data_IF_773897279311
#
_entry.id   IF_773897279311
#
_cell.length_a   1.000
_cell.length_b   1.000
_cell.length_c   1.000
_cell.angle_alpha   90.00
_cell.angle_beta   90.00
_cell.angle_gamma   90.00
#
_symmetry.space_group_name_H-M   'P 1'
#
loop_
_entity.id
_entity.type
_entity.pdbx_description
1 polymer ?
#
# COMPACT_ATOMS: atom_id res chain seq x y z
N UNK A 1 29.84 -7.16 -14.15
CA UNK A 1 28.57 -6.39 -12.89
C UNK A 1 27.31 -6.85 -12.44
N UNK A 2 27.17 -7.30 -11.89
CA UNK A 2 25.75 -7.68 -11.65
C UNK A 2 24.88 -6.66 -10.98
N UNK A 3 23.54 -6.72 -11.05
CA UNK A 3 22.50 -5.14 -10.64
C UNK A 3 21.58 -6.09 -10.06
N UNK A 4 20.89 -5.53 -8.78
CA UNK A 4 19.91 -5.64 -7.57
C UNK A 4 19.09 -6.33 -8.45
N UNK A 5 18.03 -7.20 -8.01
CA UNK A 5 16.81 -7.42 -8.69
C UNK A 5 15.89 -6.60 -8.60
N UNK A 6 16.23 -5.54 -7.34
CA UNK A 6 15.33 -4.28 -7.36
C UNK A 6 15.24 -3.37 -8.75
N UNK A 7 16.41 -2.97 -8.90
CA UNK A 7 16.82 -2.28 -9.90
C UNK A 7 16.63 -3.03 -11.11
N UNK A 8 17.11 -4.34 -12.01
CA UNK A 8 16.02 -4.52 -12.65
C UNK A 8 14.76 -4.86 -12.56
N UNK A 9 13.97 -4.53 -11.68
CA UNK A 9 12.51 -4.54 -12.01
C UNK A 9 12.06 -2.82 -11.98
N UNK A 10 12.45 -2.62 -11.68
CA UNK A 10 12.67 -1.04 -12.41
C UNK A 10 12.49 -0.62 -13.46
N UNK A 11 14.30 -1.04 -13.72
CA UNK A 11 14.42 -0.66 -15.07
C UNK A 11 13.23 -0.84 -16.19
N UNK A 12 12.71 -2.51 -15.90
CA UNK A 12 11.48 -2.97 -16.87
C UNK A 12 10.45 -2.27 -17.03
N UNK A 13 10.19 -1.66 -15.36
CA UNK A 13 9.21 -0.88 -15.23
C UNK A 13 8.72 0.53 -16.25
N UNK A 14 10.50 0.76 -16.36
CA UNK A 14 10.80 2.38 -17.14
C UNK A 14 10.07 1.85 -18.77
N UNK A 15 10.08 0.57 -19.25
CA UNK A 15 10.46 -0.18 -20.49
C UNK A 15 11.31 0.45 -21.23
N UNK A 16 12.75 -0.41 -20.42
CA UNK A 16 13.77 0.09 -21.60
C UNK A 16 13.48 -1.23 -22.58
N UNK A 17 14.03 -0.59 -23.92
CA UNK A 17 13.97 -1.35 -24.82
C UNK A 17 14.88 -2.49 -25.09
N UNK A 18 16.21 -2.08 -25.11
CA UNK A 18 17.34 -3.07 -24.78
C UNK A 18 16.97 -4.71 -23.75
N UNK A 19 17.92 -5.42 -24.75
CA UNK A 19 18.37 -6.76 -23.03
C UNK A 19 19.73 -6.51 -22.89
N UNK A 20 20.48 -6.05 -23.44
CA UNK A 20 21.75 -5.44 -23.22
C UNK A 20 22.04 -4.47 -22.10
N UNK A 21 22.73 -5.26 -20.90
CA UNK A 21 23.09 -4.41 -19.57
C UNK A 21 22.14 -4.25 -18.58
N UNK A 22 20.83 -5.60 -18.42
CA UNK A 22 19.72 -5.12 -17.94
C UNK A 22 20.27 -6.09 -16.65
N UNK A 23 20.25 -7.19 -16.63
CA UNK A 23 20.64 -8.08 -15.34
C UNK A 23 21.63 -8.05 -14.96
N UNK A 24 23.32 -7.82 -16.07
CA UNK A 24 24.24 -7.75 -15.57
C UNK A 24 25.35 -6.94 -17.12
N UNK A 25 25.69 -5.92 -16.29
CA UNK A 25 26.78 -4.81 -17.04
C UNK A 25 27.60 -5.44 -17.58
N UNK A 26 28.82 -5.78 -18.41
CA UNK A 26 29.88 -6.19 -19.09
C UNK A 26 30.36 -5.45 -19.80
N UNK A 27 30.08 -4.10 -19.39
CA UNK A 27 30.58 -3.07 -20.45
C UNK A 27 32.32 -2.31 -19.35
N UNK A 28 33.10 -2.26 -19.58
CA UNK A 28 34.47 -2.32 -19.15
C UNK A 28 34.41 -0.57 -18.87
N UNK A 29 33.91 -0.17 -20.06
CA UNK A 29 33.91 1.29 -19.46
C UNK A 29 32.64 2.08 -20.50
N UNK A 30 32.27 2.71 -20.38
CA UNK A 30 31.35 3.86 -21.34
C UNK A 30 31.92 3.62 -22.62
N UNK A 31 31.09 3.53 -23.98
CA UNK A 31 29.52 3.59 -23.66
C UNK A 31 28.50 2.37 -22.72
N UNK A 32 27.98 2.49 -21.85
CA UNK A 32 26.99 1.52 -21.29
C UNK A 32 25.49 1.56 -22.30
N UNK A 33 25.25 0.64 -23.00
CA UNK A 33 23.50 0.59 -23.74
C UNK A 33 22.62 1.53 -22.68
N UNK A 34 22.34 0.76 -21.51
CA UNK A 34 21.10 1.05 -20.65
C UNK A 34 21.32 2.79 -19.79
N UNK A 35 22.83 3.02 -19.56
CA UNK A 35 22.88 4.20 -19.12
C UNK A 35 22.68 5.43 -20.51
N UNK A 36 22.96 5.34 -21.72
CA UNK A 36 22.89 6.47 -22.53
C UNK A 36 21.57 6.21 -22.59
N UNK A 37 20.57 5.28 -23.04
CA UNK A 37 18.68 5.46 -22.70
C UNK A 37 18.50 5.48 -21.78
N UNK A 38 19.14 5.90 -20.53
CA UNK A 38 18.72 6.62 -18.92
C UNK A 38 18.66 8.07 -19.09
N UNK A 39 19.75 8.57 -19.80
CA UNK A 39 19.94 9.98 -19.97
C UNK A 39 19.62 10.48 -21.02
N UNK A 40 19.14 9.91 -22.00
CA UNK A 40 18.14 10.22 -23.14
C UNK A 40 16.88 10.46 -22.96
N UNK A 41 16.24 9.30 -22.24
CA UNK A 41 15.06 9.41 -22.02
C UNK A 41 14.74 10.79 -20.85
N UNK A 42 16.02 10.62 -19.70
CA UNK A 42 15.76 12.00 -18.45
C UNK A 42 15.72 13.06 -19.45
N UNK A 43 16.93 13.40 -20.72
CA UNK A 43 17.16 14.96 -21.09
C UNK A 43 15.74 14.70 -21.81
N UNK A 44 15.07 14.07 -22.50
CA UNK A 44 13.66 14.23 -22.99
C UNK A 44 12.42 14.85 -22.38
N UNK A 45 13.08 14.16 -21.00
CA UNK A 45 11.33 14.72 -20.30
C UNK A 45 12.09 16.35 -19.36
N UNK A 46 13.10 16.03 -18.91
CA UNK A 46 13.84 17.45 -18.63
C UNK A 46 14.80 18.15 -19.50
N UNK A 47 14.50 19.04 -20.78
CA UNK A 47 15.64 19.63 -21.34
C UNK A 47 15.92 20.30 -20.94
N UNK A 48 15.90 21.17 -19.73
CA UNK A 48 17.17 22.06 -18.82
C UNK A 48 18.26 20.90 -18.70
N UNK A 49 18.52 20.16 -18.75
CA UNK A 49 19.68 19.04 -18.50
C UNK A 49 20.28 19.11 -19.56
N UNK A 50 19.97 19.46 -20.84
CA UNK A 50 20.57 18.84 -22.13
C UNK A 50 21.59 20.08 -22.18
N UNK A 51 22.79 19.88 -22.50
CA UNK A 51 24.23 20.70 -22.93
C UNK A 51 24.18 20.82 -24.86
N UNK A 52 24.30 21.91 -24.72
CA UNK A 52 24.42 22.54 -26.21
C UNK A 52 25.23 21.78 -27.28
N UNK A 53 26.28 21.15 -26.75
CA UNK A 53 27.28 20.39 -27.53
C UNK A 53 26.92 19.07 -27.77
N UNK A 54 26.28 18.32 -27.52
CA UNK A 54 25.45 17.03 -27.58
C UNK A 54 25.25 16.82 -29.13
N UNK A 55 26.52 16.33 -29.84
CA UNK A 55 26.24 15.68 -31.24
C UNK A 55 25.86 14.42 -31.77
N UNK A 56 26.25 13.65 -30.68
CA UNK A 56 26.24 11.94 -30.59
C UNK A 56 25.16 11.52 -29.71
N UNK A 57 24.43 10.32 -29.74
CA UNK A 57 23.53 9.62 -29.11
C UNK A 57 24.31 8.69 -28.61
N UNK A 58 25.46 8.89 -28.44
CA UNK A 58 26.66 7.58 -27.22
C UNK A 58 26.74 8.33 -26.26
N UNK A 59 26.15 7.69 -24.70
CA UNK A 59 27.03 8.24 -23.46
C UNK A 59 28.73 8.35 -23.41
N UNK A 60 29.25 9.78 -23.28
CA UNK A 60 30.46 9.51 -23.07
C UNK A 60 30.52 9.74 -21.63
N UNK A 61 32.26 9.44 -20.38
CA UNK A 61 32.09 9.50 -19.55
C UNK A 61 31.99 11.23 -18.96
N UNK A 62 32.49 11.74 -19.76
CA UNK A 62 32.46 13.05 -19.37
C UNK A 62 30.92 14.09 -19.39
N UNK A 63 29.87 13.48 -20.17
CA UNK A 63 28.89 14.19 -20.18
C UNK A 63 28.08 13.26 -19.13
N UNK A 64 28.52 12.00 -18.49
CA UNK A 64 27.49 11.13 -17.25
C UNK A 64 27.96 12.38 -16.44
N UNK A 65 28.86 12.80 -15.96
CA UNK A 65 29.50 13.95 -15.05
C UNK A 65 29.20 15.38 -15.10
N UNK A 66 29.03 15.65 -16.43
CA UNK A 66 28.35 16.93 -16.37
C UNK A 66 26.97 16.69 -16.18
N UNK A 67 25.97 16.15 -16.53
CA UNK A 67 25.32 15.49 -16.37
C UNK A 67 24.59 15.33 -14.74
N UNK A 68 25.35 14.24 -14.05
CA UNK A 68 24.80 14.22 -12.80
C UNK A 68 25.63 15.57 -11.86
N UNK A 69 26.52 16.07 -11.95
CA UNK A 69 26.58 17.77 -11.67
C UNK A 69 25.31 19.12 -11.89
N UNK A 70 24.97 18.75 -13.37
CA UNK A 70 23.57 19.71 -13.15
C UNK A 70 22.35 19.29 -12.44
N UNK A 71 22.25 17.71 -12.20
CA UNK A 71 21.29 17.20 -11.16
C UNK A 71 21.94 17.55 -9.64
N UNK A 72 22.60 18.04 -9.31
CA UNK A 72 23.44 18.23 -8.09
C UNK A 72 23.36 16.86 -7.51
N UNK A 73 24.03 15.96 -8.04
CA UNK A 73 23.79 14.44 -7.60
C UNK A 73 25.20 14.50 -6.61
N UNK A 74 24.53 13.70 -5.65
CA UNK A 74 25.61 13.20 -4.36
C UNK A 74 26.84 12.33 -5.41
N UNK A 75 26.60 11.50 -6.07
CA UNK A 75 27.75 11.22 -6.92
C UNK A 75 29.00 11.63 -7.77
N UNK A 76 28.92 13.15 -7.96
CA UNK A 76 29.61 14.46 -8.15
C UNK A 76 30.98 14.14 -7.66
N UNK A 77 31.43 13.54 -6.90
CA UNK A 77 32.83 13.14 -6.44
C UNK A 77 33.64 12.29 -7.21
N UNK A 78 33.29 11.95 -8.30
CA UNK A 78 34.16 10.87 -8.79
C UNK A 78 35.15 10.97 -9.62
N UNK A 79 36.10 11.72 -9.04
CA UNK A 79 37.39 11.89 -9.74
C UNK A 79 38.24 10.91 -10.41
N UNK A 80 37.73 9.72 -10.18
CA UNK A 80 38.29 9.02 -10.83
C UNK A 80 38.33 8.95 -12.56
N UNK A 81 38.88 8.52 -13.40
CA UNK A 81 38.80 8.52 -14.86
C UNK A 81 37.52 7.16 -14.77
N UNK A 82 38.06 5.66 -14.36
CA UNK A 82 37.64 4.51 -14.14
C UNK A 82 36.59 4.29 -13.08
N UNK A 83 35.32 4.36 -13.77
CA UNK A 83 34.04 4.22 -13.27
C UNK A 83 33.81 2.61 -12.97
N UNK A 84 34.69 2.50 -11.23
CA UNK A 84 34.15 1.00 -10.99
C UNK A 84 33.20 0.39 -10.92
N UNK A 85 32.59 -1.19 -11.02
CA UNK A 85 31.52 -1.82 -11.31
C UNK A 85 30.41 -0.95 -9.96
N UNK A 86 30.77 -0.82 -8.40
CA UNK A 86 30.01 -0.35 -7.67
C UNK A 86 29.13 0.97 -7.61
N UNK A 87 30.29 1.85 -7.90
CA UNK A 87 30.36 3.17 -8.43
C UNK A 87 29.06 2.93 -9.95
N UNK A 88 29.24 2.33 -10.82
CA UNK A 88 28.34 2.36 -12.31
C UNK A 88 26.53 1.64 -11.60
N UNK A 89 26.75 1.07 -10.65
CA UNK A 89 25.65 0.67 -9.93
C UNK A 89 24.83 1.40 -9.27
N UNK A 90 25.37 2.15 -8.77
CA UNK A 90 25.16 3.31 -7.83
C UNK A 90 24.94 4.41 -8.66
N UNK A 91 25.25 5.32 -9.93
CA UNK A 91 24.82 5.45 -10.49
C UNK A 91 23.69 5.06 -11.41
N UNK A 92 23.34 4.10 -11.86
CA UNK A 92 22.58 3.16 -12.32
C UNK A 92 21.28 3.47 -11.71
N UNK A 93 20.98 3.19 -10.23
CA UNK A 93 20.33 3.53 -9.46
C UNK A 93 19.54 4.88 -9.16
N UNK A 94 20.72 5.64 -9.26
CA UNK A 94 20.04 7.19 -9.27
C UNK A 94 19.64 7.77 -10.29
N UNK A 95 19.75 7.54 -11.60
CA UNK A 95 19.18 7.67 -12.94
C UNK A 95 17.85 7.68 -13.26
N UNK A 96 17.33 5.63 -12.42
CA UNK A 96 16.58 5.16 -12.46
C UNK A 96 15.55 6.07 -11.71
N UNK A 97 15.52 6.48 -10.72
CA UNK A 97 15.09 7.06 -9.80
C UNK A 97 14.48 8.58 -10.28
N UNK A 98 15.14 8.98 -10.53
CA UNK A 98 15.33 10.45 -11.11
C UNK A 98 14.55 10.65 -12.58
N UNK A 99 14.36 9.42 -13.10
CA UNK A 99 13.84 9.20 -14.26
C UNK A 99 12.30 9.19 -14.22
N UNK A 100 12.19 8.07 -12.73
CA UNK A 100 10.96 7.95 -12.16
C UNK A 100 9.91 8.92 -12.21
N UNK A 101 10.49 9.43 -11.14
CA UNK A 101 10.09 10.93 -10.32
C UNK A 101 9.70 11.87 -11.70
N UNK A 102 10.78 11.80 -12.55
CA UNK A 102 10.50 12.81 -14.39
C UNK A 102 8.92 12.57 -14.45
N UNK A 103 9.34 11.03 -14.87
CA UNK A 103 7.82 10.69 -15.34
C UNK A 103 6.60 10.70 -14.60
N UNK A 104 6.43 11.00 -13.52
CA UNK A 104 5.54 11.35 -11.76
C UNK A 104 5.24 12.52 -12.27
N UNK A 105 5.71 13.77 -12.25
CA UNK A 105 6.07 14.88 -12.31
C UNK A 105 5.57 15.54 -13.59
N UNK A 106 6.10 14.77 -14.78
CA UNK A 106 5.20 15.10 -16.32
C UNK A 106 3.35 14.93 -15.80
N UNK A 107 3.54 13.50 -15.94
CA UNK A 107 2.11 13.22 -15.86
C UNK A 107 1.24 14.18 -14.59
N UNK A 108 1.45 14.76 -13.59
CA UNK A 108 0.58 15.71 -12.83
C UNK A 108 0.51 16.91 -13.53
N UNK A 109 1.44 17.53 -14.43
CA UNK A 109 1.56 18.36 -15.50
C UNK A 109 0.57 18.51 -16.74
N UNK A 110 0.64 17.03 -17.15
CA UNK A 110 -0.21 16.79 -18.19
C UNK A 110 -2.21 16.77 -17.65
N UNK A 111 -2.16 16.26 -16.32
CA UNK A 111 -3.19 16.30 -15.49
C UNK A 111 -3.44 17.50 -14.97
N UNK A 112 -3.79 18.85 -14.95
CA UNK A 112 -3.65 19.63 -13.57
C UNK A 112 -5.25 19.99 -13.32
N UNK A 113 -6.57 19.26 -13.73
CA UNK A 113 -7.76 19.92 -13.21
C UNK A 113 -8.51 19.04 -12.31
N UNK A 114 -7.23 18.24 -11.08
CA UNK A 114 -7.75 18.09 -9.70
C UNK A 114 -7.23 19.34 -9.00
N UNK A 115 -7.54 20.25 -9.44
CA UNK A 115 -7.44 21.52 -8.33
C UNK A 115 -8.86 22.29 -8.43
N UNK A 116 -9.06 22.13 -7.44
CA UNK A 116 -10.49 23.23 -6.61
C UNK A 116 -11.72 23.42 -7.74
N UNK A 117 -13.08 22.98 -6.55
CA UNK A 117 -14.35 23.42 -6.73
C UNK A 117 -14.93 22.77 -5.32
N UNK A 118 -14.61 22.96 -4.31
CA UNK A 118 -15.58 24.06 -3.23
C UNK A 118 -16.85 23.79 -3.37
N UNK A 119 -17.15 22.83 -2.21
CA UNK A 119 -18.32 22.81 -1.82
C UNK A 119 -19.07 21.80 -0.27
N UNK A 120 -18.70 22.56 0.76
CA UNK A 120 -19.79 21.72 1.47
C UNK A 120 -19.38 20.12 2.22
N UNK A 121 -18.71 20.51 3.29
CA UNK A 121 -19.05 19.89 5.10
C UNK A 121 -20.21 18.98 4.91
N UNK A 122 -19.97 17.39 5.05
CA UNK A 122 -21.04 16.81 5.46
C UNK A 122 -19.97 16.32 6.55
N UNK A 123 -21.00 16.02 7.89
CA UNK A 123 -20.32 16.14 9.35
C UNK A 123 -20.38 14.32 9.33
N UNK A 124 -18.98 13.77 9.79
CA UNK A 124 -18.62 12.58 10.42
C UNK A 124 -19.80 12.30 11.02
N UNK A 125 -20.91 11.83 11.99
CA UNK A 125 -21.08 11.47 12.86
C UNK A 125 -20.67 10.10 13.52
N UNK A 126 -19.31 9.94 14.20
CA UNK A 126 -19.05 9.45 14.93
C UNK A 126 -20.15 9.03 16.28
N UNK A 127 -20.84 8.07 16.31
CA UNK A 127 -21.24 7.44 17.24
C UNK A 127 -20.77 7.15 17.90
N UNK A 128 -20.07 7.79 19.20
CA UNK A 128 -19.39 7.27 20.74
C UNK A 128 -20.49 5.91 21.39
N UNK A 129 -19.89 5.12 21.23
CA UNK A 129 -20.44 3.30 22.08
C UNK A 129 -19.76 3.80 23.50
N UNK A 130 -20.21 4.07 24.57
CA UNK A 130 -19.96 3.84 26.07
C UNK A 130 -20.67 2.13 26.05
N UNK A 131 -19.71 1.62 25.92
CA UNK A 131 -19.91 0.01 26.22
C UNK A 131 -18.98 -0.54 27.36
N UNK A 132 -18.39 0.01 28.30
CA UNK A 132 -18.33 -0.94 29.27
C UNK A 132 -18.50 -1.82 29.48
N UNK A 133 -18.00 -3.42 29.21
CA UNK A 133 -18.17 -4.55 29.97
C UNK A 133 -17.12 -5.48 29.50
N UNK A 134 -16.64 -5.93 30.75
CA UNK A 134 -15.57 -6.51 31.18
C UNK A 134 -15.06 -7.37 29.90
N UNK A 135 -14.33 -7.45 29.64
CA UNK A 135 -13.65 -8.92 29.00
C UNK A 135 -12.32 -8.51 29.55
N UNK A 136 -11.77 -9.79 30.45
CA UNK A 136 -10.72 -9.91 30.80
C UNK A 136 -9.83 -10.75 29.86
N UNK A 137 -9.01 -9.75 28.95
CA UNK A 137 -8.08 -10.25 28.35
C UNK A 137 -6.40 -10.35 28.56
N UNK A 138 -6.26 -11.37 28.82
CA UNK A 138 -5.25 -11.61 29.49
C UNK A 138 -3.95 -10.40 29.29
N UNK A 139 -3.21 -10.06 30.32
CA UNK A 139 -2.02 -9.29 30.09
C UNK A 139 -1.22 -10.49 29.66
N UNK A 140 -0.91 -9.92 28.61
CA UNK A 140 0.24 -10.35 27.73
C UNK A 140 1.54 -9.64 28.00
N UNK A 141 1.77 -10.26 28.85
CA UNK A 141 3.00 -9.70 29.79
C UNK A 141 4.01 -9.21 28.26
N UNK A 142 4.94 -7.75 28.21
CA UNK A 142 5.53 -7.76 27.28
C UNK A 142 6.62 -8.69 27.40
N UNK A 143 7.02 -9.55 26.53
CA UNK A 143 8.01 -10.89 26.38
C UNK A 143 9.09 -10.53 26.11
N UNK A 144 10.12 -10.91 27.01
CA UNK A 144 11.54 -10.39 26.96
C UNK A 144 12.49 -10.49 25.50
N UNK A 145 11.80 -11.12 24.45
CA UNK A 145 11.83 -11.42 23.23
C UNK A 145 11.21 -9.65 22.30
N UNK A 146 10.38 -9.32 22.57
CA UNK A 146 10.05 -8.68 21.79
C UNK A 146 11.01 -7.32 22.30
N UNK A 147 11.59 -7.21 23.59
CA UNK A 147 12.03 -6.00 23.79
C UNK A 147 13.91 -5.83 22.97
N UNK A 148 13.72 -7.24 23.02
CA UNK A 148 15.69 -7.24 22.28
C UNK A 148 15.60 -7.62 20.58
N UNK A 149 14.26 -8.13 20.39
CA UNK A 149 14.26 -7.82 18.81
C UNK A 149 14.01 -6.28 18.24
N UNK A 150 13.28 -5.34 19.10
CA UNK A 150 13.57 -4.23 18.87
C UNK A 150 14.96 -3.89 18.49
N UNK A 151 15.47 -3.40 20.34
CA UNK A 151 16.60 -3.82 19.78
C UNK A 151 17.36 -3.78 18.38
N UNK A 152 17.37 -4.90 18.40
CA UNK A 152 18.36 -5.14 17.27
C UNK A 152 17.97 -4.58 15.50
N UNK A 153 16.62 -4.23 15.76
CA UNK A 153 15.73 -3.48 14.53
C UNK A 153 16.21 -2.42 14.65
N UNK A 154 15.94 -1.47 16.12
CA UNK A 154 17.23 0.08 15.76
C UNK A 154 18.35 0.08 15.40
N UNK A 155 19.29 -1.19 15.81
CA UNK A 155 20.65 -1.26 15.72
C UNK A 155 20.61 -1.10 14.23
N UNK A 156 20.10 -1.96 13.50
CA UNK A 156 20.14 -2.50 12.16
C UNK A 156 19.50 -1.30 11.00
N UNK A 157 18.34 -0.36 12.02
CA UNK A 157 17.95 1.04 11.13
C UNK A 157 19.33 2.09 11.07
N UNK A 158 20.00 1.94 12.36
CA UNK A 158 21.43 2.89 12.50
C UNK A 158 22.37 2.64 11.73
N UNK A 159 22.50 1.52 11.59
CA UNK A 159 23.75 1.05 11.12
C UNK A 159 23.43 1.10 9.20
N UNK A 160 22.16 0.98 8.71
CA UNK A 160 21.44 1.48 7.48
C UNK A 160 21.81 3.02 7.47
N UNK A 161 21.66 3.83 8.22
CA UNK A 161 21.37 5.16 8.28
C UNK A 161 23.15 5.44 8.21
N UNK A 162 23.90 5.16 8.97
CA UNK A 162 25.25 5.64 8.65
C UNK A 162 25.83 5.18 7.31
N UNK A 163 25.69 3.91 6.99
CA UNK A 163 25.42 3.59 5.30
C UNK A 163 25.53 4.27 4.45
N UNK A 164 23.67 5.01 4.41
CA UNK A 164 23.47 5.98 3.93
C UNK A 164 24.24 6.95 3.81
N UNK A 165 24.67 7.54 4.87
CA UNK A 165 25.60 8.74 5.48
C UNK A 165 27.21 8.55 5.21
N UNK A 166 27.52 6.90 4.42
CA UNK A 166 28.76 6.92 4.11
C UNK A 166 29.64 7.28 5.21
N UNK A 167 29.13 6.75 6.56
CA UNK A 167 29.94 7.58 7.68
C UNK A 167 29.63 6.13 8.68
N UNK A 168 30.93 5.71 9.42
CA UNK A 168 31.64 4.68 10.52
C UNK A 168 30.67 4.34 11.44
N UNK A 169 30.28 2.82 11.71
CA UNK A 169 29.71 2.41 12.62
C UNK A 169 29.98 3.24 14.25
N UNK A 170 31.10 3.97 14.41
CA UNK A 170 32.01 4.26 15.83
C UNK A 170 31.14 5.40 15.96
N UNK A 171 30.77 6.57 15.40
CA UNK A 171 29.98 8.23 15.37
C UNK A 171 29.03 7.97 15.89
N UNK A 172 29.17 9.25 17.32
CA UNK A 172 28.35 9.04 18.22
C UNK A 172 27.38 9.68 17.45
N UNK A 173 25.93 10.25 18.37
CA UNK A 173 24.48 10.10 17.26
C UNK A 173 24.74 11.93 16.95
N UNK A 174 25.46 13.15 17.90
CA UNK A 174 25.94 14.03 17.43
C UNK A 174 26.38 14.41 16.36
N UNK A 175 27.19 13.65 16.16
CA UNK A 175 27.82 13.83 14.48
C UNK A 175 27.00 13.30 13.78
N UNK A 176 26.81 12.14 13.33
CA UNK A 176 25.73 11.85 12.81
C UNK A 176 24.28 13.06 12.60
N UNK A 177 23.92 13.66 13.30
CA UNK A 177 23.23 14.35 13.74
C UNK A 177 23.30 15.89 13.01
N UNK A 178 24.56 16.17 12.94
CA UNK A 178 25.05 17.09 12.67
C UNK A 178 25.67 17.26 10.81
N UNK A 179 26.22 15.84 10.62
CA UNK A 179 26.13 15.78 9.07
C UNK A 179 24.75 15.83 8.78
N UNK A 180 23.66 15.19 9.08
CA UNK A 180 22.35 14.99 8.13
C UNK A 180 21.94 16.54 8.18
N UNK A 181 22.06 17.44 9.35
CA UNK A 181 21.58 19.09 8.98
C UNK A 181 22.33 19.29 7.49
N UNK A 182 23.76 19.27 8.09
CA UNK A 182 24.41 19.81 6.95
C UNK A 182 24.11 19.15 5.48
N UNK A 183 24.00 18.14 4.83
CA UNK A 183 23.73 17.80 4.10
C UNK A 183 22.11 18.30 3.65
N UNK A 184 20.71 17.92 4.32
CA UNK A 184 19.87 18.87 4.60
C UNK A 184 20.04 20.46 4.10
N UNK A 185 20.83 21.22 5.08
CA UNK A 185 21.40 22.39 4.63
C UNK A 185 21.75 22.86 2.51
N UNK A 186 22.40 21.75 2.11
CA UNK A 186 22.93 21.20 0.52
C UNK A 186 21.57 20.86 -0.01
N UNK A 187 20.41 20.75 0.59
CA UNK A 187 19.57 20.38 -0.70
C UNK A 187 18.98 21.46 -1.22
N UNK A 188 19.02 21.85 -2.44
CA UNK A 188 18.41 23.02 -3.59
C UNK A 188 16.65 22.89 -3.52
N UNK A 189 16.58 23.21 -2.40
CA UNK A 189 15.08 24.06 -2.17
C UNK A 189 14.27 24.39 -0.80
N UNK A 190 14.21 25.50 -0.98
CA UNK A 190 13.67 25.85 0.18
C UNK A 190 11.82 25.29 0.21
N UNK A 191 11.70 24.27 0.35
CA UNK A 191 10.66 23.15 0.06
C UNK A 191 10.32 21.78 0.05
N UNK A 192 11.54 22.15 2.02
CA UNK A 192 11.38 20.50 2.84
C UNK A 192 10.24 21.02 3.43
N UNK A 193 8.49 20.47 3.43
CA UNK A 193 7.35 20.94 3.95
C UNK A 193 7.75 20.60 5.60
N UNK A 194 6.69 21.49 6.65
CA UNK A 194 7.29 21.89 8.22
C UNK A 194 6.69 20.34 8.72
N UNK A 195 7.83 20.06 9.94
CA UNK A 195 7.13 18.96 10.07
C UNK A 195 5.91 19.16 10.32
N UNK A 196 4.64 18.09 10.65
CA UNK A 196 3.49 18.08 11.41
C UNK A 196 3.91 18.23 12.74
N UNK A 197 4.13 17.97 13.22
CA UNK A 197 4.55 18.42 14.76
C UNK A 197 5.78 19.66 15.11
N UNK A 198 5.23 20.43 15.64
CA UNK A 198 6.43 21.14 15.27
C UNK A 198 6.89 21.95 16.90
N UNK A 199 5.82 20.86 17.79
CA UNK A 199 6.71 21.20 19.17
C UNK A 199 7.30 20.10 19.62
N UNK A 200 8.04 20.52 21.05
CA UNK A 200 8.21 19.47 21.74
C UNK A 200 7.41 19.16 22.91
N UNK A 201 7.58 18.33 22.72
CA UNK A 201 6.42 17.09 24.04
C UNK A 201 7.83 17.01 25.07
N UNK A 202 6.78 16.90 25.75
CA UNK A 202 7.09 16.55 27.45
C UNK A 202 7.27 15.50 28.18
N UNK A 203 8.06 14.50 28.98
CA UNK A 203 8.12 13.08 29.32
C UNK A 203 6.72 12.81 29.72
N UNK A 204 6.08 13.58 30.25
CA UNK A 204 4.79 12.87 30.46
C UNK A 204 4.02 12.54 29.44
N UNK A 205 3.99 14.04 28.67
CA UNK A 205 3.11 13.83 27.30
C UNK A 205 3.52 12.52 26.21
N UNK A 206 4.86 12.58 26.08
CA UNK A 206 5.36 11.09 25.48
C UNK A 206 4.95 10.10 26.00
N UNK A 207 4.72 9.68 27.16
CA UNK A 207 4.23 8.55 27.72
C UNK A 207 3.01 8.79 27.46
N UNK A 208 2.13 9.40 27.69
CA UNK A 208 0.57 9.52 26.96
C UNK A 208 0.61 9.03 25.65
N UNK A 209 1.36 9.52 24.46
CA UNK A 209 1.75 9.34 23.25
C UNK A 209 1.79 7.87 22.97
N UNK A 210 3.08 7.84 23.73
CA UNK A 210 3.34 6.09 23.73
C UNK A 210 2.07 4.89 23.76
N UNK A 211 0.99 5.31 24.92
CA UNK A 211 0.02 4.94 25.45
C UNK A 211 -1.32 4.56 24.54
N UNK A 212 -1.34 6.17 23.54
CA UNK A 212 -2.06 5.91 22.32
C UNK A 212 -1.91 4.98 21.85
N UNK A 213 -0.41 5.09 21.11
CA UNK A 213 -0.09 4.32 20.02
C UNK A 213 0.12 2.88 20.08
N UNK A 214 0.32 2.45 21.55
CA UNK A 214 0.16 1.37 22.31
C UNK A 214 -1.33 0.70 21.71
N UNK A 215 -2.30 1.08 22.11
CA UNK A 215 -3.80 0.91 21.49
C UNK A 215 -4.42 0.77 20.45
N UNK A 216 -3.94 2.20 19.38
CA UNK A 216 -4.10 2.13 18.40
C UNK A 216 -3.47 0.97 17.09
N UNK A 217 -2.12 0.47 17.99
CA UNK A 217 -1.74 -0.24 17.64
C UNK A 217 -2.07 -2.03 17.51
N UNK A 218 -2.53 -2.29 18.80
CA UNK A 218 -3.32 -3.21 19.17
C UNK A 218 -4.90 -3.80 18.52
N UNK A 219 -5.67 -2.39 18.06
CA UNK A 219 -6.72 -2.18 17.48
C UNK A 219 -6.60 -2.59 15.84
N UNK A 220 -5.86 -1.48 15.61
CA UNK A 220 -5.42 -2.20 14.26
C UNK A 220 -4.86 -3.68 13.50
N UNK A 221 -3.86 -4.36 14.77
CA UNK A 221 -3.42 -5.56 14.87
C UNK A 221 -5.09 -6.30 14.74
N UNK A 222 -5.79 -6.21 15.34
CA UNK A 222 -7.17 -6.92 15.70
C UNK A 222 -8.27 -6.52 14.01
N UNK A 223 -8.06 -5.59 13.45
CA UNK A 223 -8.71 -5.02 12.54
C UNK A 223 -8.02 -6.07 11.05
N UNK A 224 -6.88 -6.33 11.77
CA UNK A 224 -6.10 -6.82 10.16
C UNK A 224 -6.16 -8.15 10.21
N UNK A 225 -6.25 -8.58 11.78
CA UNK A 225 -6.10 -10.77 11.60
C UNK A 225 -8.17 -10.58 10.89
N UNK A 226 -8.61 -9.72 11.44
CA UNK A 226 -10.12 -9.97 11.24
C UNK A 226 -10.57 -9.83 9.48
N UNK A 227 -9.49 -9.06 9.17
CA UNK A 227 -9.67 -9.21 7.48
C UNK A 227 -8.88 -10.22 6.95
N UNK A 228 -7.85 -10.40 7.55
CA UNK A 228 -7.28 -11.84 6.87
C UNK A 228 -7.95 -13.00 7.04
N UNK A 229 -8.75 -13.10 8.14
CA UNK A 229 -9.59 -14.13 8.68
C UNK A 229 -10.72 -14.38 7.50
N UNK A 230 -11.33 -13.16 7.30
CA UNK A 230 -12.59 -13.02 6.32
C UNK A 230 -12.07 -13.33 5.11
N UNK A 231 -10.75 -12.88 4.32
CA UNK A 231 -10.16 -13.14 3.18
C UNK A 231 -10.24 -14.60 3.01
N UNK A 232 -9.44 -15.35 4.27
CA UNK A 232 -9.55 -16.79 4.43
C UNK A 232 -10.85 -17.51 4.75
N UNK A 233 -12.03 -17.29 5.03
CA UNK A 233 -13.11 -17.96 4.99
C UNK A 233 -13.59 -17.60 3.90
N UNK A 234 -13.34 -16.44 2.93
CA UNK A 234 -13.69 -16.08 1.82
C UNK A 234 -13.18 -17.09 0.95
N UNK A 235 -12.06 -17.54 0.41
CA UNK A 235 -11.37 -18.38 -0.50
C UNK A 235 -11.71 -19.98 0.10
N UNK A 236 -11.85 -19.98 0.66
CA UNK A 236 -12.28 -21.12 1.61
C UNK A 236 -13.51 -21.77 0.83
N UNK A 237 -14.46 -20.43 0.94
CA UNK A 237 -15.76 -20.62 0.25
C UNK A 237 -16.02 -21.37 -0.91
N UNK A 238 -15.00 -20.67 -2.04
CA UNK A 238 -14.97 -21.05 -3.51
C UNK A 238 -14.91 -22.34 -3.48
N UNK A 239 -14.25 -23.01 -2.41
CA UNK A 239 -14.11 -24.94 -2.72
C UNK A 239 -15.48 -25.40 -2.28
N UNK A 240 -16.07 -25.09 -1.94
CA UNK A 240 -17.21 -25.29 -1.64
C UNK A 240 -18.12 -26.00 -2.95
N UNK A 241 -18.58 -27.27 -2.40
CA UNK A 241 -19.58 -27.55 -3.42
C UNK A 241 -18.69 -29.30 -4.26
N UNK A 242 -19.65 -29.70 -5.37
CA UNK A 242 -19.33 -31.27 -6.31
C UNK A 242 -17.88 -30.92 -6.74
N UNK A 243 -17.34 -29.41 -7.01
CA UNK A 243 -15.89 -29.62 -7.74
C UNK A 243 -14.97 -29.23 -6.72
N UNK A 244 -15.45 -29.59 -5.41
CA UNK A 244 -14.20 -29.34 -3.96
C UNK A 244 -13.07 -29.48 -4.79
N UNK A 245 -12.36 -30.52 -5.18
CA UNK A 245 -10.96 -30.51 -5.54
C UNK A 245 -10.29 -29.87 -6.44
N UNK A 246 -10.76 -30.16 -7.48
CA UNK A 246 -10.26 -29.06 -8.51
C UNK A 246 -10.30 -27.82 -8.21
N UNK A 247 -11.34 -27.03 -7.22
CA UNK A 247 -11.11 -25.44 -6.62
C UNK A 247 -10.28 -25.39 -6.17
N UNK A 248 -9.93 -26.97 -4.81
CA UNK A 248 -8.95 -26.85 -4.05
C UNK A 248 -7.52 -26.73 -4.23
N UNK A 249 -7.54 -27.29 -5.40
CA UNK A 249 -6.33 -27.48 -6.35
C UNK A 249 -5.48 -26.28 -6.42
N UNK A 250 -6.54 -25.20 -7.43
CA UNK A 250 -6.65 -23.93 -7.23
C UNK A 250 -6.10 -23.09 -7.02
N UNK A 251 -6.82 -23.19 -5.37
CA UNK A 251 -7.02 -22.16 -4.72
C UNK A 251 -5.16 -22.62 -3.81
N UNK A 252 -4.57 -23.44 -3.93
CA UNK A 252 -3.69 -24.00 -3.49
C UNK A 252 -2.62 -23.34 -4.11
N UNK A 253 -3.06 -22.83 -5.39
CA UNK A 253 -1.84 -21.79 -5.75
C UNK A 253 -1.98 -20.10 -5.08
N UNK A 254 -2.92 -20.31 -4.47
CA UNK A 254 -3.06 -18.78 -3.29
C UNK A 254 -1.58 -18.40 -2.78
N UNK A 255 -0.82 -17.75 -2.60
CA UNK A 255 0.16 -17.63 -1.20
C UNK A 255 -0.26 -17.31 0.03
N UNK A 256 0.07 -17.91 0.55
CA UNK A 256 -0.04 -18.31 1.84
C UNK A 256 -0.15 -16.46 2.87
N UNK A 257 -1.82 -16.44 3.63
CA UNK A 257 -1.66 -14.60 4.07
C UNK A 257 -1.17 -14.71 5.48
N UNK A 258 -0.72 -15.99 5.88
CA UNK A 258 0.19 -15.95 7.32
C UNK A 258 1.21 -14.61 6.92
N UNK A 259 2.11 -14.38 6.14
CA UNK A 259 2.73 -13.31 5.18
C UNK A 259 2.56 -12.14 5.80
N UNK A 260 0.89 -11.51 5.32
CA UNK A 260 0.27 -10.27 5.94
C UNK A 260 -0.43 -10.26 7.16
N UNK A 261 0.49 -11.29 8.45
CA UNK A 261 0.13 -10.96 10.03
C UNK A 261 1.01 -10.54 10.49
N UNK A 262 2.35 -10.01 9.97
CA UNK A 262 3.09 -8.88 10.48
C UNK A 262 2.97 -8.21 11.25
N UNK A 263 3.56 -7.66 12.23
CA UNK A 263 3.42 -6.07 13.29
C UNK A 263 2.98 -4.91 12.02
N UNK A 264 2.39 -4.19 12.64
CA UNK A 264 2.33 -2.72 12.26
C UNK A 264 3.93 -1.89 12.19
N UNK A 265 3.82 -1.63 10.54
CA UNK A 265 5.03 -0.77 9.97
C UNK A 265 5.44 0.58 10.51
N UNK A 266 4.24 1.46 11.90
CA UNK A 266 4.19 2.00 11.64
C UNK A 266 4.55 2.59 13.12
N UNK A 267 5.82 3.05 13.13
CA UNK A 267 6.40 3.60 14.47
C UNK A 267 6.30 4.84 14.89
N UNK A 268 6.63 4.99 16.23
CA UNK A 268 6.19 6.30 16.63
C UNK A 268 6.83 7.30 15.87
N UNK A 269 8.66 6.95 15.92
CA UNK A 269 9.42 7.93 15.42
C UNK A 269 9.02 7.79 13.57
N UNK A 270 8.55 7.52 13.13
CA UNK A 270 7.70 7.58 11.37
C UNK A 270 6.42 8.13 12.03
N UNK A 271 5.98 8.51 12.86
CA UNK A 271 5.06 9.72 13.41
C UNK A 271 5.60 10.63 13.59
N UNK A 272 6.23 11.36 14.14
CA UNK A 272 7.55 12.23 14.09
C UNK A 272 8.19 12.86 12.93
N UNK A 273 8.10 12.07 12.33
CA UNK A 273 8.99 11.86 11.05
C UNK A 273 8.15 12.68 9.81
N UNK A 274 6.99 12.84 10.38
CA UNK A 274 5.56 12.79 9.33
C UNK A 274 5.82 14.56 9.48
N UNK A 275 5.92 14.78 7.64
CA UNK A 275 5.64 16.02 7.63
C UNK A 275 4.35 16.43 6.92
N UNK A 276 3.93 17.83 6.32
CA UNK A 276 2.71 18.03 5.83
C UNK A 276 2.33 17.85 4.94
N UNK A 277 3.30 17.26 4.12
CA UNK A 277 2.55 17.00 2.55
C UNK A 277 2.16 15.59 2.79
N UNK A 278 2.53 14.56 3.85
CA UNK A 278 2.30 13.11 3.52
C UNK A 278 0.55 13.16 4.05
N UNK A 279 0.23 14.22 4.45
CA UNK A 279 -1.18 14.59 4.64
C UNK A 279 -2.27 14.90 3.75
N UNK A 280 -1.67 15.22 2.32
CA UNK A 280 -2.49 15.18 1.29
C UNK A 280 -2.81 13.74 0.45
N UNK A 281 -3.70 13.48 1.68
CA UNK A 281 -4.36 11.99 1.25
C UNK A 281 -6.02 12.82 0.66
N UNK A 282 -5.50 12.34 -0.91
CA UNK A 282 -6.65 12.22 -1.76
C UNK A 282 -7.62 11.95 -1.90
N UNK A 283 -8.85 12.33 -1.43
CA UNK A 283 -10.18 11.14 -1.40
C UNK A 283 -9.73 10.14 -2.09
N UNK A 284 -10.01 8.61 -1.68
CA UNK A 284 -10.06 8.03 -2.93
C UNK A 284 -10.91 7.63 -3.44
N UNK A 285 -11.26 8.56 -4.48
CA UNK A 285 -12.96 7.74 -5.12
C UNK A 285 -12.05 6.72 -5.96
N UNK A 286 -13.50 5.80 -5.55
CA UNK A 286 -13.67 4.74 -6.30
C UNK A 286 -13.89 5.47 -8.02
N UNK A 287 -12.87 4.67 -8.92
CA UNK A 287 -12.86 4.78 -10.19
C UNK A 287 -14.29 4.17 -10.72
N UNK A 288 -14.39 5.19 -11.76
CA UNK A 288 -15.80 4.87 -12.52
C UNK A 288 -16.28 3.43 -13.13
N UNK A 289 -15.03 2.53 -13.45
CA UNK A 289 -15.46 1.17 -13.83
C UNK A 289 -13.54 0.51 -13.45
N UNK A 290 -13.94 -0.54 -12.62
CA UNK A 290 -12.63 -1.41 -12.77
C UNK A 290 -12.72 -2.70 -13.18
N UNK A 291 -12.06 -3.30 -14.24
CA UNK A 291 -12.43 -4.68 -14.92
C UNK A 291 -12.90 -5.47 -14.07
N UNK A 292 -13.38 -5.57 -12.97
CA UNK A 292 -13.85 -6.62 -11.94
C UNK A 292 -15.41 -6.19 -11.88
N UNK A 293 -16.06 -4.69 -12.33
CA UNK A 293 -16.88 -4.55 -12.65
C UNK A 293 -17.48 -4.38 -14.42
N UNK A 294 -16.72 -4.86 -15.24
CA UNK A 294 -16.93 -5.21 -16.67
C UNK A 294 -17.51 -6.64 -16.95
N UNK A 295 -16.75 -7.25 -16.21
CA UNK A 295 -17.53 -8.68 -16.22
C UNK A 295 -18.93 -8.59 -15.58
N UNK A 296 -19.32 -9.07 -16.91
CA UNK A 296 -20.94 -9.09 -16.88
C UNK A 296 -21.54 -10.62 -15.68
N UNK A 297 -22.11 -10.62 -14.70
CA UNK A 297 -22.51 -11.71 -14.32
C UNK A 297 -23.81 -11.92 -14.67
N UNK A 298 -23.60 -13.65 -14.83
CA UNK A 298 -24.77 -14.26 -15.66
C UNK A 298 -25.95 -14.28 -14.83
N UNK A 299 -27.51 -14.69 -15.29
CA UNK A 299 -28.62 -14.91 -14.53
C UNK A 299 -28.01 -15.22 -13.18
N UNK A 300 -28.03 -14.26 -11.87
CA UNK A 300 -27.96 -14.63 -10.87
C UNK A 300 -29.34 -15.10 -10.39
N UNK A 301 -29.63 -15.98 -9.38
CA UNK A 301 -31.30 -16.17 -8.50
C UNK A 301 -30.90 -15.13 -7.51
N UNK A 302 -32.00 -14.51 -7.71
CA UNK A 302 -32.19 -13.80 -6.65
C UNK A 302 -32.45 -14.89 -5.16
N UNK A 303 -31.25 -14.36 -4.12
CA UNK A 303 -30.67 -14.51 -3.14
C UNK A 303 -31.50 -14.55 -2.20
N UNK A 304 -33.14 -13.62 -2.30
CA UNK A 304 -33.91 -13.26 -1.08
C UNK A 304 -33.23 -12.13 -0.04
N UNK A 305 -33.88 -11.79 0.46
CA UNK A 305 -33.65 -10.93 1.39
C UNK A 305 -33.99 -9.15 0.98
N UNK A 306 -34.62 -8.85 0.00
CA UNK A 306 -35.36 -7.59 -0.19
C UNK A 306 -36.11 -7.12 1.31
N UNK A 307 -36.15 -5.90 2.05
CA UNK A 307 -36.75 -5.78 2.97
C UNK A 307 -37.92 -5.73 2.25
N UNK A 308 -39.10 -6.27 2.43
CA UNK A 308 -40.44 -6.37 2.50
C UNK A 308 -41.45 -7.48 1.53
N UNK A 309 -40.51 -8.40 0.79
CA UNK A 309 -40.67 -9.49 0.02
C UNK A 309 -40.86 -10.65 1.09
N UNK A 310 -40.63 -11.21 1.85
CA UNK A 310 -40.72 -12.02 2.46
C UNK A 310 -41.96 -11.40 3.42
N UNK A 311 -43.15 -11.51 3.39
CA UNK A 311 -44.02 -11.76 4.14
C UNK A 311 -43.79 -12.25 5.87
N UNK A 312 -43.41 -12.43 6.77
CA UNK A 312 -43.41 -13.02 7.66
C UNK A 312 -44.45 -14.04 8.03
N UNK A 313 -44.10 -15.27 7.45
CA UNK A 313 -45.87 -15.60 8.05
C UNK A 313 -46.09 -15.44 9.69
N UNK A 314 -47.25 -14.89 9.52
CA UNK A 314 -48.23 -14.51 10.71
C UNK A 314 -48.31 -15.65 11.38
N UNK A 315 -47.29 -15.84 12.84
CA UNK A 315 -47.88 -16.54 13.84
C UNK A 315 -49.39 -17.35 14.06
N UNK A 316 -50.24 -18.17 13.76
CA UNK A 316 -51.25 -18.68 14.02
C UNK A 316 -51.42 -18.58 15.34
N UNK A 317 -52.48 -17.92 16.08
CA UNK A 317 -51.80 -17.89 17.90
C UNK A 317 -53.42 -18.95 17.37
N UNK A 318 -53.32 -20.25 18.29
CA UNK A 318 -54.43 -21.31 18.21
C UNK A 318 -54.74 -21.28 19.72
N UNK A 319 -55.81 -21.20 20.09
CA UNK A 319 -56.07 -20.66 21.71
C UNK A 319 -55.54 -22.26 22.10
N UNK A 320 -54.97 -22.25 23.60
CA UNK A 320 -54.97 -22.92 24.37
C UNK A 320 -55.86 -23.71 24.96
N UNK A 321 -55.77 -25.15 23.25
CA UNK A 321 -56.48 -26.38 24.44
C UNK A 321 -56.66 -26.41 25.99
N UNK A 322 -57.80 -25.91 26.18
CA UNK A 322 -58.44 -26.26 27.58
C UNK A 322 -58.40 -27.65 27.53
N UNK A 323 -58.04 -28.54 28.86
CA UNK A 323 -58.10 -29.60 28.88
C UNK A 323 -59.34 -29.94 29.60
N UNK A 324 -60.25 -30.28 28.61
CA UNK A 324 -61.46 -30.61 29.30
C UNK A 324 -62.21 -31.55 28.24
N UNK A 325 -62.21 -33.18 29.15
CA UNK A 325 -62.76 -34.13 28.18
C UNK A 325 -64.35 -33.84 27.44
N UNK A 326 -64.87 -34.17 26.54
CA UNK A 326 -66.13 -34.28 25.95
C UNK A 326 -66.22 -35.44 24.61
N UNK A 327 -66.26 -36.47 24.64
CA UNK A 327 -66.45 -36.79 23.45
C UNK A 327 -67.05 -36.46 22.41
N UNK A 328 -66.61 -36.70 20.68
CA UNK A 328 -67.36 -36.25 19.58
C UNK A 328 -66.61 -36.82 18.35
N UNK A 329 -66.86 -37.76 17.51
CA UNK A 329 -66.89 -38.50 16.57
C UNK A 329 -66.21 -37.38 14.98
N UNK A 330 -65.71 -37.90 13.86
CA UNK A 330 -66.02 -37.44 12.83
C UNK A 330 -65.26 -37.03 12.13
N UNK A 331 -64.65 -37.58 10.90
CA UNK A 331 -64.29 -36.57 9.67
C UNK A 331 -62.80 -35.35 9.67
N UNK A 332 -61.72 -36.01 8.73
CA UNK A 332 -61.37 -36.39 7.74
C UNK A 332 -62.00 -35.42 6.78
N UNK A 333 -61.26 -34.90 6.44
CA UNK A 333 -60.43 -33.69 5.10
C UNK A 333 -59.92 -32.50 5.93
N UNK A 334 -58.47 -32.44 5.35
CA UNK A 334 -57.34 -31.24 4.76
C UNK A 334 -57.45 -30.99 3.09
N UNK A 335 -57.67 -30.28 2.59
CA UNK A 335 -57.72 -29.49 1.71
C UNK A 335 -56.24 -29.06 1.18
N UNK A 336 -55.53 -30.03 -0.14
CA UNK A 336 -54.41 -29.36 -0.71
C UNK A 336 -54.49 -28.17 -1.14
N UNK A 337 -54.29 -27.29 -0.70
CA UNK A 337 -53.79 -25.99 -1.77
C UNK A 337 -52.89 -26.17 -2.69
N UNK A 338 -53.44 -26.52 -4.06
CA UNK A 338 -52.81 -26.45 -5.55
C UNK A 338 -52.20 -24.80 -5.51
N UNK A 339 -50.76 -24.68 -5.60
CA UNK A 339 -50.37 -22.99 -6.22
C UNK A 339 -50.78 -23.05 -7.50
N UNK A 340 -51.27 -21.87 -7.77
CA UNK A 340 -51.60 -21.59 -9.15
C UNK A 340 -50.62 -20.75 -10.03
N UNK A 341 -50.20 -20.93 -11.28
CA UNK A 341 -49.29 -20.30 -11.39
C UNK A 341 -49.89 -19.25 -12.21
N UNK A 342 -49.62 -17.65 -11.59
CA UNK A 342 -49.84 -16.71 -12.90
C UNK A 342 -48.88 -16.22 -13.81
N UNK A 343 -49.29 -16.77 -15.12
CA UNK A 343 -49.51 -16.09 -16.72
C UNK A 343 -48.89 -14.81 -16.66
N UNK A 344 -47.34 -14.75 -16.73
CA UNK A 344 -47.38 -13.25 -17.18
C UNK A 344 -47.78 -12.55 -18.50
N UNK A 345 -48.60 -11.96 -18.47
CA UNK A 345 -49.49 -11.13 -19.73
C UNK A 345 -47.98 -9.92 -20.41
N UNK A 346 -47.34 -10.41 -21.45
CA UNK A 346 -46.66 -9.59 -21.90
C UNK A 346 -46.82 -7.81 -22.57
N UNK A 347 -46.30 -6.60 -22.08
CA UNK A 347 -46.54 -5.66 -22.95
C UNK A 347 -46.16 -6.00 -24.12
N UNK A 348 -46.47 -5.84 -25.51
CA UNK A 348 -46.15 -4.87 -26.75
C UNK A 348 -46.69 -4.04 -27.06
N UNK A 349 -46.05 -3.27 -27.38
CA UNK A 349 -46.12 -1.59 -28.29
C UNK A 349 -45.46 -0.70 -26.66
#
# INVERSE_FOLDING_TARGET
MDRSVGTVSSIRALRYPGSSCLARCTCDELPCPLLTWLTTELTTLCPELQDSSRTSDVLLGGELRTLLSNMLSPLTVLTSEVLGPSILNKVTEFLVSELQAAQIMKRKELHPEEKTTGDESAKEQRVKDDGRELTEFSQEDEDDDDKDRRKMETQAEWILLLHALDMDASLQFTDVSSEVDSRLARLPCGAMTNPLLNTSLSSEQWAQVKKINQVLSEDYRCRRQMMIKRFQVTLESFAWGEKQKERSEALASVPPLSSLSGSSRVSSSLLIAAREDKFLIDPIKAGKSTPVYKILMGSVPDRGGRPGEIEPPMPAWTDRRAKGNKSGRGGGQHPRQKFSDKKKKGKHE
#
